data_IF_491763649864
#
_entry.id   IF_491763649864
#
_cell.length_a   1.000
_cell.length_b   1.000
_cell.length_c   1.000
_cell.angle_alpha   90.00
_cell.angle_beta   90.00
_cell.angle_gamma   90.00
#
_symmetry.space_group_name_H-M   'P 1'
#
loop_
_entity.id
_entity.type
_entity.pdbx_description
1 polymer ?
#
# COMPACT_ATOMS: atom_id res chain seq x y z
N UNK A 1 -8.24 -47.17 30.22
CA UNK A 1 -6.85 -46.57 29.94
C UNK A 1 -7.04 -46.27 28.50
N UNK A 2 -7.87 -45.80 27.73
CA UNK A 2 -7.89 -45.43 26.14
C UNK A 2 -8.24 -44.42 25.92
N UNK A 3 -8.96 -43.93 26.65
CA UNK A 3 -9.95 -42.96 26.69
C UNK A 3 -8.92 -41.12 26.93
N UNK A 4 -7.76 -41.36 27.54
CA UNK A 4 -6.94 -40.46 28.20
C UNK A 4 -6.34 -39.99 26.44
N UNK A 5 -5.41 -40.63 26.19
CA UNK A 5 -4.48 -40.59 24.98
C UNK A 5 -5.43 -39.83 23.62
N UNK A 6 -6.74 -40.75 23.77
CA UNK A 6 -8.06 -40.39 22.39
C UNK A 6 -8.45 -38.58 22.82
N UNK A 7 -8.52 -38.23 24.02
CA UNK A 7 -8.75 -37.16 24.41
C UNK A 7 -8.07 -35.87 24.40
N UNK A 8 -6.52 -36.61 24.51
CA UNK A 8 -5.99 -35.79 24.27
C UNK A 8 -5.26 -35.53 23.23
N UNK A 9 -5.30 -36.48 22.27
CA UNK A 9 -5.07 -36.21 20.58
C UNK A 9 -6.23 -35.34 20.17
N UNK A 10 -7.36 -35.42 20.44
CA UNK A 10 -8.87 -34.34 20.01
C UNK A 10 -8.10 -33.41 20.01
N UNK A 11 -7.94 -32.88 21.43
CA UNK A 11 -7.17 -31.37 22.53
C UNK A 11 -6.31 -31.09 21.04
N UNK A 12 -5.23 -31.49 20.91
CA UNK A 12 -3.78 -31.33 20.40
C UNK A 12 -4.55 -30.60 18.74
N UNK A 13 -5.11 -31.78 18.10
CA UNK A 13 -5.91 -31.46 16.78
C UNK A 13 -6.35 -30.00 16.71
N UNK A 14 -7.47 -29.70 17.72
CA UNK A 14 -8.46 -28.58 18.13
C UNK A 14 -7.17 -27.03 18.15
N UNK A 15 -6.05 -27.15 19.34
CA UNK A 15 -4.96 -26.30 19.47
C UNK A 15 -4.53 -25.92 18.23
N UNK A 16 -4.10 -26.99 17.60
CA UNK A 16 -3.24 -26.89 16.12
C UNK A 16 -3.54 -26.17 15.06
N UNK A 17 -5.29 -26.77 15.19
CA UNK A 17 -6.14 -26.41 13.92
C UNK A 17 -6.42 -24.24 14.08
N UNK A 18 -6.84 -24.05 15.60
CA UNK A 18 -6.93 -22.74 16.01
C UNK A 18 -5.53 -21.59 15.72
N UNK A 19 -4.40 -22.44 16.06
CA UNK A 19 -3.03 -21.94 15.54
C UNK A 19 -2.69 -21.36 14.58
N UNK A 20 -3.18 -22.69 13.50
CA UNK A 20 -2.93 -22.64 12.35
C UNK A 20 -3.91 -21.06 11.28
N UNK A 21 -5.07 -21.61 11.72
CA UNK A 21 -5.94 -19.96 11.38
C UNK A 21 -5.67 -18.52 11.71
N UNK A 22 -5.39 -18.56 13.43
CA UNK A 22 -4.85 -17.13 13.61
C UNK A 22 -3.41 -17.42 12.81
N UNK A 23 -2.27 -17.47 12.56
CA UNK A 23 -1.18 -16.98 11.60
C UNK A 23 -1.37 -16.78 10.21
N UNK A 24 -2.54 -17.42 9.59
CA UNK A 24 -3.19 -16.89 8.61
C UNK A 24 -4.30 -16.06 8.28
N UNK A 25 -4.57 -15.83 9.25
CA UNK A 25 -5.69 -14.06 9.67
C UNK A 25 -4.65 -13.34 10.00
N UNK A 26 -3.31 -12.83 10.67
CA UNK A 26 -2.45 -12.31 11.05
C UNK A 26 -2.06 -11.79 9.30
N UNK A 27 -1.28 -12.53 8.75
CA UNK A 27 -0.63 -12.70 7.59
C UNK A 27 -2.01 -12.18 6.47
N UNK A 28 -2.87 -12.41 6.66
CA UNK A 28 -3.67 -11.97 5.46
C UNK A 28 -3.77 -10.65 5.72
N UNK A 29 -4.25 -10.25 7.01
CA UNK A 29 -4.53 -8.82 7.48
C UNK A 29 -3.53 -7.48 7.15
N UNK A 30 -2.07 -8.15 7.50
CA UNK A 30 -0.64 -7.36 6.88
C UNK A 30 -0.89 -7.58 5.30
N UNK A 31 -0.73 -8.43 4.57
CA UNK A 31 -0.75 -8.57 2.91
C UNK A 31 -2.27 -6.99 3.02
N UNK A 32 -3.26 -7.15 3.61
CA UNK A 32 -4.32 -6.23 3.31
C UNK A 32 -4.11 -5.25 2.79
N UNK A 33 -3.90 -4.59 4.71
CA UNK A 33 -3.05 -3.62 4.91
C UNK A 33 -1.87 -2.83 4.11
N UNK A 34 -1.42 -4.17 3.51
CA UNK A 34 -0.47 -2.94 2.67
C UNK A 34 -0.83 -2.87 0.94
N UNK A 35 -2.22 -3.31 0.73
CA UNK A 35 -2.52 -2.88 -0.41
C UNK A 35 -2.53 -1.63 -0.80
N UNK A 36 -2.58 -0.78 -1.49
CA UNK A 36 -3.00 0.72 -1.97
C UNK A 36 -3.50 0.78 -3.01
N UNK A 37 -4.72 1.68 -3.59
CA UNK A 37 -4.90 2.04 -4.75
C UNK A 37 -4.91 3.50 -5.48
N UNK A 38 -5.01 3.49 -6.68
CA UNK A 38 -5.20 5.12 -7.14
C UNK A 38 -6.04 5.50 -6.85
N UNK A 39 -6.14 6.79 -6.26
CA UNK A 39 -7.49 7.24 -6.06
C UNK A 39 -7.99 8.43 -6.80
N UNK A 40 -7.67 8.55 -8.09
CA UNK A 40 -7.96 9.08 -9.07
C UNK A 40 -7.22 10.50 -9.62
N UNK A 41 -6.84 11.13 -8.56
CA UNK A 41 -6.03 12.21 -8.93
C UNK A 41 -4.65 11.87 -9.55
N UNK A 42 -4.20 12.44 -10.71
CA UNK A 42 -3.02 12.42 -11.38
C UNK A 42 -2.13 13.96 -11.66
N UNK A 43 -0.86 13.60 -10.95
CA UNK A 43 -0.27 15.35 -11.37
C UNK A 43 1.33 14.62 -12.31
N UNK A 44 1.18 15.33 -13.01
CA UNK A 44 2.59 15.53 -13.83
C UNK A 44 3.55 16.08 -13.13
N UNK A 45 4.75 15.48 -13.47
CA UNK A 45 6.43 15.55 -12.40
C UNK A 45 7.38 15.53 -14.39
N UNK A 46 8.14 16.46 -13.89
CA UNK A 46 9.59 16.03 -14.53
C UNK A 46 10.32 15.75 -13.58
N UNK A 47 11.64 15.58 -14.62
CA UNK A 47 13.04 15.25 -13.59
C UNK A 47 13.97 16.33 -14.14
N UNK A 48 14.35 16.97 -13.02
CA UNK A 48 15.60 17.97 -13.55
C UNK A 48 16.78 18.01 -13.04
N UNK A 49 18.33 18.54 -13.99
CA UNK A 49 19.27 18.07 -13.19
C UNK A 49 20.03 19.29 -13.09
N UNK A 50 20.26 19.58 -11.44
CA UNK A 50 20.66 20.55 -10.88
C UNK A 50 22.62 20.34 -11.07
N UNK A 51 23.18 21.54 -10.59
CA UNK A 51 24.77 21.30 -10.20
C UNK A 51 24.48 20.19 -9.01
N UNK A 52 23.83 19.57 -7.66
CA UNK A 52 24.37 19.12 -6.65
C UNK A 52 23.46 17.66 -7.15
N UNK A 53 22.94 17.61 -8.35
CA UNK A 53 22.04 16.11 -8.36
C UNK A 53 20.98 16.37 -9.22
N UNK A 54 20.01 15.32 -8.72
CA UNK A 54 18.64 15.57 -9.56
C UNK A 54 17.37 16.13 -8.57
N UNK A 55 16.32 16.79 -8.99
CA UNK A 55 15.15 16.89 -8.12
C UNK A 55 14.02 16.95 -9.18
N UNK A 56 13.14 16.30 -8.49
CA UNK A 56 11.02 15.95 -9.14
C UNK A 56 10.78 16.64 -8.82
N UNK A 57 10.39 17.52 -9.88
CA UNK A 57 8.88 18.50 -9.90
C UNK A 57 7.78 18.22 -10.23
N UNK A 58 6.57 18.12 -9.38
CA UNK A 58 5.61 17.88 -9.52
C UNK A 58 4.74 19.10 -9.45
N UNK A 59 3.66 18.97 -10.44
CA UNK A 59 2.90 20.16 -10.74
C UNK A 59 0.99 19.61 -9.96
N UNK A 60 1.05 20.51 -9.27
CA UNK A 60 -0.70 20.18 -8.28
C UNK A 60 -1.45 21.55 -8.77
N UNK A 61 -2.45 21.40 -9.70
CA UNK A 61 -2.85 22.44 -9.99
C UNK A 61 -2.01 23.49 -10.63
N UNK A 62 -1.53 24.68 -10.11
CA UNK A 62 -1.32 26.11 -10.32
C UNK A 62 0.11 26.38 -9.42
N UNK A 63 0.46 25.11 -8.42
CA UNK A 63 1.33 25.14 -8.16
C UNK A 63 2.50 23.96 -8.43
N UNK A 64 3.54 24.55 -8.12
CA UNK A 64 5.08 23.44 -8.01
C UNK A 64 5.47 23.11 -6.96
N UNK A 65 5.76 21.84 -6.90
CA UNK A 65 6.10 20.97 -5.56
C UNK A 65 7.42 20.32 -6.48
N UNK A 66 8.99 20.34 -5.15
CA UNK A 66 9.85 19.66 -6.10
C UNK A 66 10.34 19.27 -4.69
N UNK A 67 11.27 18.03 -4.74
CA UNK A 67 11.89 17.20 -3.53
C UNK A 67 12.80 17.65 -3.36
N UNK A 68 13.86 17.70 -2.33
CA UNK A 68 15.06 18.00 -1.89
C UNK A 68 16.20 17.87 -3.19
N UNK A 69 17.34 18.24 -3.69
CA UNK A 69 18.04 17.63 -4.46
C UNK A 69 18.39 15.93 -3.69
N UNK A 70 18.48 15.29 -4.70
CA UNK A 70 18.89 14.28 -4.38
C UNK A 70 20.34 13.42 -5.70
N UNK A 71 20.79 12.37 -5.42
CA UNK A 71 21.26 11.84 -6.36
C UNK A 71 20.39 10.06 -6.56
N UNK A 72 20.83 9.33 -7.86
CA UNK A 72 20.19 7.79 -7.89
C UNK A 72 21.15 6.83 -6.97
N UNK A 73 22.35 7.49 -7.53
CA UNK A 73 23.35 6.59 -7.15
C UNK A 73 23.46 6.61 -5.67
N UNK A 74 23.43 4.99 -5.20
CA UNK A 74 23.24 4.42 -3.57
C UNK A 74 21.61 5.15 -2.81
N UNK A 75 20.84 5.73 -3.60
CA UNK A 75 19.94 6.15 -3.24
C UNK A 75 18.94 4.85 -2.53
N UNK A 76 18.40 4.65 -1.52
CA UNK A 76 17.85 3.52 -0.52
C UNK A 76 16.77 4.41 0.29
N UNK A 77 16.51 5.60 -0.20
CA UNK A 77 15.28 6.02 0.19
C UNK A 77 13.85 5.69 -0.13
N UNK A 78 13.09 5.28 0.68
CA UNK A 78 11.84 5.12 -0.07
C UNK A 78 10.88 5.91 0.46
N UNK A 79 10.62 7.21 1.00
CA UNK A 79 10.03 7.84 1.06
C UNK A 79 10.67 9.56 0.77
N UNK A 80 9.85 10.41 0.18
CA UNK A 80 10.55 12.22 -0.40
C UNK A 80 9.18 12.46 -0.18
N UNK A 81 9.33 14.04 0.47
CA UNK A 81 9.06 14.98 0.75
C UNK A 81 9.10 15.67 -0.11
N UNK A 82 7.68 16.91 -0.66
CA UNK A 82 7.36 17.11 -1.95
C UNK A 82 7.10 18.78 -0.92
N UNK A 83 7.83 19.72 -1.43
CA UNK A 83 7.87 21.43 -0.51
C UNK A 83 7.25 21.96 -1.94
N UNK A 84 6.60 23.15 -1.62
CA UNK A 84 6.48 24.06 -2.89
C UNK A 84 7.45 24.84 -2.83
N UNK A 85 7.37 25.08 -3.96
CA UNK A 85 8.62 26.25 -4.83
C UNK A 85 8.13 27.15 -5.63
N UNK A 86 8.68 28.42 -5.42
CA UNK A 86 8.19 29.43 -6.56
C UNK A 86 8.76 29.07 -8.07
N UNK A 87 9.85 28.43 -8.16
CA UNK A 87 10.54 28.68 -9.35
C UNK A 87 11.53 27.26 -9.39
N UNK A 88 11.72 26.34 -10.52
CA UNK A 88 12.55 25.97 -10.89
C UNK A 88 13.90 25.72 -11.22
N UNK A 89 14.90 25.35 -10.62
CA UNK A 89 16.07 25.06 -10.93
C UNK A 89 16.80 24.07 -11.44
N UNK A 90 17.73 24.12 -12.25
CA UNK A 90 18.17 23.78 -13.29
C UNK A 90 17.65 23.16 -14.64
N UNK A 91 18.33 22.09 -14.84
CA UNK A 91 17.97 21.50 -16.68
C UNK A 91 17.06 20.47 -16.53
N UNK A 92 15.92 20.50 -17.27
CA UNK A 92 14.69 19.46 -17.73
C UNK A 92 15.40 18.19 -18.45
N UNK A 93 15.25 16.96 -17.20
CA UNK A 93 15.70 15.50 -17.76
C UNK A 93 14.86 15.41 -19.16
N UNK A 94 15.50 14.58 -20.17
CA UNK A 94 14.66 13.97 -21.49
C UNK A 94 13.92 12.99 -20.57
N UNK A 95 12.78 12.27 -20.93
CA UNK A 95 12.58 10.56 -20.52
C UNK A 95 13.12 9.80 -20.76
N UNK A 96 14.24 9.68 -21.43
CA UNK A 96 15.27 8.48 -21.24
C UNK A 96 15.57 8.53 -19.97
N UNK A 97 16.07 9.79 -19.30
CA UNK A 97 16.15 9.40 -17.80
C UNK A 97 15.74 8.91 -16.32
N UNK A 98 14.34 9.21 -17.05
CA UNK A 98 13.28 8.52 -16.01
C UNK A 98 12.92 7.39 -16.52
N UNK A 99 13.04 6.48 -17.79
CA UNK A 99 13.32 5.36 -18.17
C UNK A 99 14.30 4.64 -17.42
N UNK A 100 15.35 5.04 -17.36
CA UNK A 100 16.13 4.64 -17.27
C UNK A 100 16.59 4.26 -15.25
N UNK A 101 16.15 4.83 -14.61
CA UNK A 101 16.07 5.07 -13.20
C UNK A 101 14.11 4.52 -12.86
N UNK A 102 13.75 4.04 -13.63
CA UNK A 102 12.11 3.42 -13.06
C UNK A 102 11.99 3.02 -11.94
N UNK A 103 12.76 2.07 -12.18
CA UNK A 103 12.94 0.89 -10.62
C UNK A 103 13.17 1.57 -9.17
N UNK A 104 13.98 2.79 -8.99
CA UNK A 104 14.21 3.77 -8.05
C UNK A 104 12.86 4.07 -7.52
N UNK A 105 12.61 5.25 -8.73
CA UNK A 105 11.36 6.01 -9.05
C UNK A 105 10.15 5.51 -8.36
N UNK A 106 10.06 3.78 -9.03
CA UNK A 106 8.51 3.31 -8.45
C UNK A 106 8.82 2.90 -7.12
N UNK A 107 9.75 2.75 -6.60
CA UNK A 107 9.90 2.25 -5.22
C UNK A 107 10.06 3.71 -3.86
N UNK A 108 9.89 4.43 -4.52
CA UNK A 108 9.70 5.80 -3.87
C UNK A 108 8.14 6.20 -3.37
N UNK A 109 7.85 6.55 -2.14
CA UNK A 109 6.69 6.92 -2.10
C UNK A 109 6.85 8.80 -2.14
N UNK A 110 5.91 9.76 -2.38
CA UNK A 110 6.29 10.89 -2.41
C UNK A 110 5.27 11.71 -1.56
N UNK A 111 5.57 12.57 -0.44
CA UNK A 111 4.27 12.83 0.18
C UNK A 111 4.02 14.38 0.25
N UNK A 112 2.70 14.55 -0.21
CA UNK A 112 2.36 15.84 -0.73
C UNK A 112 1.83 16.73 0.36
N UNK A 113 2.65 18.10 0.18
CA UNK A 113 1.94 18.74 1.87
C UNK A 113 0.30 19.20 2.62
N UNK A 114 -0.38 18.25 1.45
CA UNK A 114 -1.76 18.05 2.35
C UNK A 114 -1.52 16.68 3.29
N UNK A 115 -0.74 16.03 3.10
CA UNK A 115 -0.36 14.43 4.29
C UNK A 115 -0.95 13.70 3.04
N UNK A 116 -1.16 13.73 1.81
CA UNK A 116 -1.53 12.86 0.64
C UNK A 116 0.11 12.14 0.34
N UNK A 117 -0.02 10.77 -0.09
CA UNK A 117 0.96 10.14 -0.94
C UNK A 117 0.62 9.62 -2.42
N UNK A 118 1.48 9.68 -2.81
CA UNK A 118 1.73 9.57 -4.96
C UNK A 118 2.56 8.97 -4.96
N UNK A 119 2.15 8.07 -5.95
CA UNK A 119 3.21 7.10 -6.11
C UNK A 119 3.53 7.11 -7.70
N UNK A 120 4.85 6.45 -8.57
CA UNK A 120 4.60 7.24 -10.03
C UNK A 120 3.78 5.76 -10.45
N UNK A 121 2.64 6.25 -11.37
CA UNK A 121 1.68 5.92 -12.08
C UNK A 121 2.15 5.86 -13.29
N UNK A 122 3.17 6.59 -14.01
CA UNK A 122 3.40 6.42 -15.40
C UNK A 122 4.85 7.40 -15.42
N UNK A 123 5.36 7.23 -16.84
CA UNK A 123 6.47 7.91 -17.27
C UNK A 123 6.42 9.51 -16.71
N UNK A 124 5.46 9.91 -17.01
CA UNK A 124 5.62 11.63 -16.20
C UNK A 124 4.16 11.71 -15.99
N UNK A 125 3.73 11.22 -15.01
CA UNK A 125 2.90 11.21 -13.51
C UNK A 125 2.95 10.53 -12.58
N UNK A 126 2.53 10.87 -11.39
CA UNK A 126 2.67 10.49 -10.38
C UNK A 126 0.52 9.95 -9.96
N UNK A 127 0.34 9.53 -9.03
CA UNK A 127 -0.74 9.24 -8.54
C UNK A 127 -1.09 9.06 -7.53
N UNK A 128 -2.09 9.80 -6.53
CA UNK A 128 -2.34 9.66 -5.62
C UNK A 128 -2.97 8.25 -5.33
N UNK A 129 -2.32 7.44 -4.53
CA UNK A 129 -2.25 6.46 -3.60
C UNK A 129 -2.77 6.45 -1.76
N UNK A 130 -4.00 5.55 -1.93
CA UNK A 130 -4.59 5.37 -0.76
C UNK A 130 -4.69 3.70 -0.14
N UNK A 131 -4.65 3.47 1.04
CA UNK A 131 -4.48 2.47 1.70
C UNK A 131 -5.63 1.88 1.17
N UNK A 132 -6.21 0.64 0.50
CA UNK A 132 -7.21 -0.21 0.40
C UNK A 132 -8.06 -0.71 1.68
N UNK A 133 -7.50 -1.19 2.43
CA UNK A 133 -8.24 -1.44 3.88
C UNK A 133 -7.52 -0.34 5.20
N UNK A 134 -8.71 0.10 6.02
CA UNK A 134 -8.11 0.75 6.81
C UNK A 134 -8.56 -0.49 8.25
N UNK A 135 -7.55 -0.41 9.02
CA UNK A 135 -8.00 -0.98 10.56
C UNK A 135 -8.69 -0.60 11.22
N UNK A 136 -9.90 -0.62 12.02
CA UNK A 136 -10.42 -0.27 13.31
C UNK A 136 -9.97 -0.44 14.45
N UNK A 137 -10.10 0.70 15.76
CA UNK A 137 -9.61 0.46 16.92
C UNK A 137 -9.74 -0.94 17.20
N UNK A 138 -10.70 -1.38 17.19
CA UNK A 138 -10.81 -3.20 17.60
C UNK A 138 -9.78 -3.92 17.11
N UNK A 139 -8.94 -3.66 16.03
CA UNK A 139 -7.56 -4.60 15.92
C UNK A 139 -8.03 -5.60 14.86
N UNK A 140 -9.16 -5.69 14.69
CA UNK A 140 -9.85 -6.99 13.95
C UNK A 140 -10.75 -6.61 12.50
N UNK A 141 -11.43 -5.60 12.90
CA UNK A 141 -12.03 -4.99 11.45
C UNK A 141 -11.23 -4.13 10.45
N UNK A 142 -11.94 -4.84 9.00
CA UNK A 142 -11.24 -3.92 8.08
C UNK A 142 -12.72 -3.11 7.40
N UNK A 143 -12.13 -1.70 6.93
CA UNK A 143 -12.66 -1.30 6.07
C UNK A 143 -12.13 -1.23 4.68
N UNK A 144 -12.91 -1.76 3.55
CA UNK A 144 -12.44 -1.58 2.20
C UNK A 144 -13.03 0.57 2.31
N UNK A 145 -11.71 1.27 1.85
CA UNK A 145 -11.78 2.65 1.23
C UNK A 145 -12.35 3.13 -0.13
N UNK A 146 -12.72 1.85 -1.03
CA UNK A 146 -12.87 2.47 -2.09
C UNK A 146 -14.20 1.68 -2.21
N UNK A 147 -14.92 0.91 -1.75
CA UNK A 147 -16.25 0.36 -1.38
C UNK A 147 -17.30 0.90 -0.23
N UNK A 148 -16.67 1.07 0.98
CA UNK A 148 -16.88 1.05 2.07
C UNK A 148 -17.50 -0.32 2.78
N UNK A 149 -17.11 -1.59 2.21
CA UNK A 149 -17.23 -2.48 2.87
C UNK A 149 -16.69 -2.86 4.24
N UNK A 150 -17.41 -3.59 5.04
CA UNK A 150 -16.64 -4.05 6.05
C UNK A 150 -16.38 -5.70 6.37
N UNK A 151 -15.31 -5.98 6.49
CA UNK A 151 -14.63 -7.12 6.73
C UNK A 151 -14.03 -7.27 8.03
N UNK A 152 -14.73 -9.02 8.52
CA UNK A 152 -14.61 -9.49 9.92
C UNK A 152 -13.34 -10.61 9.66
N UNK A 153 -12.58 -11.34 10.37
CA UNK A 153 -12.15 -12.05 10.39
C UNK A 153 -12.81 -13.36 10.68
N UNK A 154 -12.86 -14.31 9.85
CA UNK A 154 -14.04 -15.15 9.88
C UNK A 154 -12.79 -16.54 10.80
N UNK A 155 -13.10 -16.79 11.92
CA UNK A 155 -12.07 -17.96 12.28
C UNK A 155 -12.56 -19.59 11.84
N UNK A 156 -13.04 -19.52 10.87
CA UNK A 156 -14.01 -21.00 10.75
C UNK A 156 -12.84 -20.94 9.27
N UNK A 157 -12.81 -20.46 8.28
CA UNK A 157 -11.93 -20.62 7.30
C UNK A 157 -11.06 -20.03 7.37
N UNK A 158 -10.57 -18.89 8.00
CA UNK A 158 -8.96 -18.42 8.81
C UNK A 158 -8.77 -17.59 7.41
N UNK A 159 -9.43 -16.64 7.04
CA UNK A 159 -9.59 -15.32 5.73
C UNK A 159 -10.62 -14.23 6.59
N UNK A 160 -10.37 -13.38 5.82
CA UNK A 160 -10.97 -12.13 5.97
C UNK A 160 -12.52 -12.58 5.03
N UNK A 161 -13.64 -11.84 5.73
CA UNK A 161 -15.14 -11.97 4.87
C UNK A 161 -15.65 -10.86 5.25
N UNK A 162 -16.36 -10.01 3.69
CA UNK A 162 -17.53 -9.21 4.06
C UNK A 162 -18.62 -9.25 5.10
N UNK A 163 -19.13 -8.79 5.67
CA UNK A 163 -20.41 -8.88 7.28
C UNK A 163 -21.58 -7.64 6.40
N UNK A 164 -22.78 -8.35 6.53
CA UNK A 164 -23.49 -7.68 6.07
C UNK A 164 -23.52 -6.05 7.35
N UNK A 165 -25.20 -5.10 7.43
CA UNK A 165 -25.11 -4.94 8.51
C UNK A 165 -25.87 -5.32 10.01
N UNK A 166 -26.19 -6.28 9.76
CA UNK A 166 -26.42 -7.49 10.99
C UNK A 166 -25.36 -8.01 11.54
N UNK A 167 -23.86 -8.03 10.88
CA UNK A 167 -22.38 -8.37 11.27
C UNK A 167 -22.56 -10.02 10.65
N UNK A 168 -23.59 -10.44 9.66
CA UNK A 168 -23.53 -11.52 9.32
C UNK A 168 -22.37 -11.73 8.20
N UNK A 169 -22.02 -12.76 7.80
CA UNK A 169 -20.71 -13.18 6.92
C UNK A 169 -21.28 -13.26 5.22
N UNK A 170 -21.18 -12.65 4.62
CA UNK A 170 -21.63 -12.60 3.04
C UNK A 170 -20.55 -12.42 1.93
N UNK A 171 -20.78 -12.93 0.87
CA UNK A 171 -20.11 -13.06 -0.31
C UNK A 171 -18.63 -13.68 -0.60
N UNK A 172 -17.83 -13.80 -0.91
CA UNK A 172 -16.30 -14.54 -0.76
C UNK A 172 -15.23 -14.13 0.17
N UNK A 173 -14.71 -15.38 0.58
CA UNK A 173 -12.96 -14.87 1.77
C UNK A 173 -12.54 -14.07 0.84
N UNK A 174 -11.76 -13.66 1.49
CA UNK A 174 -10.92 -12.59 0.73
C UNK A 174 -9.07 -13.08 1.39
N UNK A 175 -8.74 -13.89 0.64
CA UNK A 175 -7.21 -13.99 0.76
C UNK A 175 -6.24 -14.25 0.32
N UNK A 176 -5.23 -13.85 0.81
CA UNK A 176 -3.71 -13.03 0.44
C UNK A 176 -2.98 -13.52 -0.61
N UNK A 177 -3.58 -14.64 -1.62
CA UNK A 177 -3.00 -15.52 -2.54
C UNK A 177 -4.12 -15.24 -3.96
N UNK A 178 -4.75 -14.61 -3.68
CA UNK A 178 -4.90 -14.00 -5.51
C UNK A 178 -5.30 -12.60 -5.56
N UNK A 179 -4.42 -11.81 -6.36
CA UNK A 179 -3.86 -10.57 -7.07
C UNK A 179 -3.73 -11.38 -8.76
N UNK A 180 -5.09 -12.13 -9.14
CA UNK A 180 -4.43 -12.20 -10.45
C UNK A 180 -4.32 -10.39 -11.31
N UNK A 181 -3.21 -10.44 -11.48
CA UNK A 181 -2.78 -9.12 -12.62
C UNK A 181 -3.92 -9.63 -13.70
N UNK A 182 -4.83 -8.88 -14.25
CA UNK A 182 -5.30 -8.80 -15.82
C UNK A 182 -4.89 -7.79 -16.06
#
# INVERSE_FOLDING_TARGET
FILFPLAYTVGLAFTNYSAKNQLSLERTQTVLLDRSFQSGESYPFALYMTDDGHQIVVKDGDQLLATDVFSFEGMSATEMDLSVIESVQGKKEKIKAIIQNRAVLNAVDFHLPNGDDIRMSGLRKFASVAPFYTLQDDNETLINNETGEVLKPNMEVGFYQPVDVNGEFTGNTISPGFVVNI
#
